data_IF_142454428771
#
_entry.id   IF_142454428771
#
_cell.length_a   1.000
_cell.length_b   1.000
_cell.length_c   1.000
_cell.angle_alpha   90.00
_cell.angle_beta   90.00
_cell.angle_gamma   90.00
#
_symmetry.space_group_name_H-M   'P 1'
#
loop_
_entity.id
_entity.type
_entity.pdbx_description
1 polymer ?
#
# COMPACT_ATOMS: atom_id res chain seq x y z
N UNK A 1 -24.49 4.17 -8.23
CA UNK A 1 -25.10 3.01 -9.11
C UNK A 1 -26.74 3.29 -8.81
N UNK A 2 -27.15 2.88 -10.06
CA UNK A 2 -28.61 3.12 -10.81
C UNK A 2 -28.91 1.39 -11.36
N UNK A 3 -29.64 0.86 -10.89
CA UNK A 3 -30.43 -0.41 -11.32
C UNK A 3 -29.63 -1.47 -11.28
N UNK A 4 -28.56 -1.43 -10.38
CA UNK A 4 -27.54 -2.68 -9.75
C UNK A 4 -25.66 -2.34 -9.12
N UNK A 5 -25.06 -3.30 -9.11
CA UNK A 5 -24.04 -3.19 -8.76
C UNK A 5 -22.67 -3.34 -10.11
N UNK A 6 -23.14 -3.68 -11.13
CA UNK A 6 -22.42 -3.72 -12.07
C UNK A 6 -22.02 -2.74 -13.00
N UNK A 7 -21.03 -2.49 -13.76
CA UNK A 7 -20.08 -1.86 -14.51
C UNK A 7 -21.07 -0.53 -15.24
N UNK A 8 -21.64 -1.16 -15.72
CA UNK A 8 -23.02 -0.83 -16.81
C UNK A 8 -23.45 0.05 -15.69
N UNK A 9 -24.12 0.39 -14.36
CA UNK A 9 -24.81 1.03 -13.53
C UNK A 9 -24.02 1.98 -12.59
N UNK A 10 -22.81 2.20 -12.86
CA UNK A 10 -22.04 2.98 -12.33
C UNK A 10 -22.42 4.67 -13.33
N UNK A 11 -23.06 5.37 -12.57
CA UNK A 11 -23.43 6.86 -12.57
C UNK A 11 -22.36 7.96 -12.44
N UNK A 12 -22.24 7.88 -11.42
CA UNK A 12 -20.54 9.08 -11.59
C UNK A 12 -19.59 8.02 -10.49
N UNK A 13 -18.53 8.83 -10.34
CA UNK A 13 -17.02 8.63 -9.79
C UNK A 13 -17.34 9.60 -8.56
N UNK A 14 -16.35 8.70 -7.09
CA UNK A 14 -16.57 9.21 -5.99
C UNK A 14 -15.33 10.20 -6.07
N UNK A 15 -14.25 9.78 -6.85
CA UNK A 15 -12.87 10.59 -6.76
C UNK A 15 -11.90 9.89 -5.45
N UNK A 16 -12.65 8.65 -5.29
CA UNK A 16 -11.38 7.93 -4.05
C UNK A 16 -11.17 6.63 -4.32
N UNK A 17 -10.14 5.98 -4.08
CA UNK A 17 -9.77 4.56 -4.11
C UNK A 17 -9.67 4.21 -2.48
N UNK A 18 -9.73 2.64 -2.80
CA UNK A 18 -9.49 2.06 -1.01
C UNK A 18 -8.39 1.24 -0.68
N UNK A 19 -7.52 0.99 0.06
CA UNK A 19 -5.83 0.01 0.14
C UNK A 19 -7.14 -0.56 1.26
N UNK A 20 -6.40 -1.78 1.47
CA UNK A 20 -7.24 -3.04 2.40
C UNK A 20 -6.06 -3.71 2.54
N UNK A 21 -5.75 -3.35 4.18
CA UNK A 21 -4.54 -4.24 4.92
C UNK A 21 -4.74 -5.17 5.63
N UNK A 22 -5.31 -6.21 5.19
CA UNK A 22 -5.35 -7.46 6.25
C UNK A 22 -4.46 -8.30 7.09
N UNK A 23 -4.94 -8.87 7.79
CA UNK A 23 -3.82 -10.06 8.54
C UNK A 23 -3.09 -9.01 9.34
N UNK A 24 -2.87 -7.74 10.09
CA UNK A 24 -2.01 -7.10 10.56
C UNK A 24 -1.73 -8.03 12.05
N UNK A 25 -0.87 -8.34 12.27
CA UNK A 25 -0.38 -8.65 13.68
C UNK A 25 -0.59 -7.48 15.01
N UNK A 26 -1.44 -7.97 16.09
CA UNK A 26 -1.83 -7.13 16.88
C UNK A 26 -0.45 -5.95 17.33
N UNK A 27 0.91 -6.74 17.55
CA UNK A 27 1.63 -5.52 17.79
C UNK A 27 2.20 -4.71 16.98
N UNK A 28 1.90 -4.58 15.59
CA UNK A 28 2.40 -3.85 14.48
C UNK A 28 1.25 -3.00 14.54
N UNK A 29 0.17 -3.31 14.18
CA UNK A 29 -1.55 -2.43 14.38
C UNK A 29 -0.86 -0.91 14.76
N UNK A 30 -0.81 -0.26 16.25
CA UNK A 30 -0.62 1.26 16.18
C UNK A 30 0.61 1.50 15.61
N UNK A 31 1.44 0.52 15.33
CA UNK A 31 2.98 1.60 14.25
C UNK A 31 2.52 1.76 12.57
N UNK A 32 1.40 0.85 12.37
CA UNK A 32 1.01 0.50 11.09
C UNK A 32 0.16 2.32 10.79
N UNK A 33 -1.08 2.11 11.52
CA UNK A 33 -1.85 3.40 11.93
C UNK A 33 -1.06 4.66 11.63
N UNK A 34 -0.09 4.64 12.48
CA UNK A 34 0.89 5.93 12.86
C UNK A 34 1.73 6.38 11.45
N UNK A 35 2.03 5.52 10.54
CA UNK A 35 2.90 5.41 9.70
C UNK A 35 1.88 6.06 8.71
N UNK A 36 0.22 5.31 8.72
CA UNK A 36 -0.60 5.71 7.27
C UNK A 36 -1.29 7.13 7.89
N UNK A 37 -1.58 7.20 8.98
CA UNK A 37 -2.21 8.70 9.69
C UNK A 37 -0.94 10.00 9.34
N UNK A 38 0.18 9.71 9.25
CA UNK A 38 1.51 10.31 8.44
C UNK A 38 1.18 10.93 7.41
N UNK A 39 0.62 10.31 6.40
CA UNK A 39 0.97 9.96 5.11
C UNK A 39 0.32 11.03 4.45
N UNK A 40 0.39 12.29 3.68
CA UNK A 40 -0.05 13.06 3.58
C UNK A 40 -1.14 13.15 2.02
N UNK A 41 -1.27 11.65 1.71
CA UNK A 41 -2.33 10.86 0.85
C UNK A 41 -3.87 10.38 1.57
N UNK A 42 -3.36 10.36 2.61
CA UNK A 42 -4.05 9.08 3.86
C UNK A 42 -5.43 10.11 4.01
N UNK A 43 -6.86 10.28 3.06
CA UNK A 43 -7.66 11.22 3.60
C UNK A 43 -8.66 10.68 4.49
N UNK A 44 -9.00 9.17 4.88
CA UNK A 44 -9.52 8.65 6.12
C UNK A 44 -8.58 7.21 6.06
N UNK A 45 -8.76 6.97 7.61
CA UNK A 45 -8.04 5.14 8.08
C UNK A 45 -8.61 4.34 8.90
N UNK A 46 -9.22 3.52 8.73
CA UNK A 46 -10.10 3.15 10.25
C UNK A 46 -9.56 1.49 10.38
N UNK A 47 -9.62 1.03 11.82
CA UNK A 47 -9.77 -0.40 11.76
C UNK A 47 -10.98 -1.14 11.25
N UNK A 48 -10.52 -2.19 10.62
CA UNK A 48 -11.55 -2.80 10.08
C UNK A 48 -12.54 -3.89 11.17
N UNK A 49 -13.53 -4.62 11.02
CA UNK A 49 -14.82 -5.11 11.58
C UNK A 49 -13.72 -6.11 12.13
N UNK A 50 -13.03 -6.65 11.46
CA UNK A 50 -12.35 -8.27 12.23
C UNK A 50 -11.38 -7.49 13.77
N UNK A 51 -11.30 -6.60 13.55
CA UNK A 51 -9.84 -5.76 14.22
C UNK A 51 -8.25 -6.05 14.03
N UNK A 52 -8.72 -6.95 13.04
CA UNK A 52 -6.88 -7.15 12.51
C UNK A 52 -6.88 -7.20 11.04
N UNK A 53 -7.37 -5.74 10.29
CA UNK A 53 -7.09 -5.45 9.35
C UNK A 53 -7.32 -3.57 9.67
N UNK A 54 -6.65 -2.76 8.15
CA UNK A 54 -6.87 -1.17 8.32
C UNK A 54 -7.17 -0.94 7.04
N UNK A 55 -8.36 0.23 6.80
CA UNK A 55 -8.81 0.29 5.59
C UNK A 55 -8.47 1.93 5.48
N UNK A 56 -7.50 2.30 4.10
CA UNK A 56 -6.98 3.11 3.89
C UNK A 56 -8.22 3.96 2.79
N UNK A 57 -8.50 5.23 2.50
CA UNK A 57 -9.36 5.95 1.69
C UNK A 57 -8.48 7.14 1.03
N UNK A 58 -8.26 7.01 0.04
CA UNK A 58 -7.36 8.07 -0.64
C UNK A 58 -8.38 9.05 -2.19
N UNK A 59 -7.91 10.04 -2.05
CA UNK A 59 -8.50 10.74 -2.70
C UNK A 59 -7.75 10.71 -4.57
N UNK A 60 -8.39 10.62 -5.49
CA UNK A 60 -7.65 10.20 -6.71
C UNK A 60 -8.14 11.62 -7.60
N UNK A 61 -7.94 11.59 -8.75
CA UNK A 61 -8.46 12.92 -9.90
C UNK A 61 -9.81 12.09 -10.11
N UNK A 62 -10.66 13.35 -10.75
CA UNK A 62 -12.24 13.32 -11.05
C UNK A 62 -12.39 12.55 -12.66
N UNK A 63 -12.92 11.53 -12.74
CA UNK A 63 -12.81 9.97 -13.96
C UNK A 63 -14.70 10.47 -14.56
N UNK A 64 -15.62 11.70 -13.76
CA UNK A 64 -16.19 11.89 -14.47
C UNK A 64 -16.27 12.88 -15.31
N UNK A 65 -17.32 12.37 -16.71
CA UNK A 65 -16.62 13.03 -17.82
C UNK A 65 -15.91 12.35 -18.96
N UNK A 66 -14.79 11.81 -18.49
CA UNK A 66 -14.58 10.67 -19.21
C UNK A 66 -15.09 9.28 -19.73
N UNK A 67 -14.98 9.33 -21.18
CA UNK A 67 -15.57 8.11 -21.65
C UNK A 67 -15.26 6.56 -20.85
N UNK A 68 -16.29 6.31 -20.63
CA UNK A 68 -16.48 4.96 -19.50
C UNK A 68 -15.52 3.89 -19.77
N UNK A 69 -15.24 3.61 -20.74
CA UNK A 69 -14.09 2.68 -20.82
C UNK A 69 -12.92 3.09 -20.14
N UNK A 70 -12.17 4.15 -20.49
CA UNK A 70 -11.23 5.08 -20.58
C UNK A 70 -11.18 5.00 -18.68
N UNK A 71 -12.26 5.72 -18.48
CA UNK A 71 -12.23 5.96 -16.54
C UNK A 71 -12.09 4.68 -16.04
N UNK A 72 -12.73 3.37 -16.25
CA UNK A 72 -12.15 2.24 -15.97
C UNK A 72 -10.60 1.93 -16.04
N UNK A 73 -10.20 2.16 -17.49
CA UNK A 73 -8.61 1.98 -17.37
C UNK A 73 -7.82 2.75 -16.51
N UNK A 74 -8.26 3.97 -15.88
CA UNK A 74 -7.46 4.90 -15.25
C UNK A 74 -7.98 4.78 -13.82
N UNK A 75 -8.70 3.98 -13.58
CA UNK A 75 -9.20 4.10 -12.00
C UNK A 75 -8.74 2.65 -11.44
N UNK A 76 -8.30 1.47 -12.18
CA UNK A 76 -7.17 0.32 -12.53
C UNK A 76 -5.69 0.68 -11.98
N UNK A 77 -5.74 2.04 -13.28
CA UNK A 77 -4.13 2.64 -12.77
C UNK A 77 -3.92 3.31 -11.50
N UNK A 78 -4.79 3.80 -10.52
CA UNK A 78 -4.87 4.54 -9.88
C UNK A 78 -4.92 3.65 -8.25
N UNK A 79 -5.75 2.34 -8.65
CA UNK A 79 -6.09 1.49 -7.46
C UNK A 79 -4.76 0.53 -7.57
N UNK A 80 -3.86 0.34 -8.66
CA UNK A 80 -2.75 -0.70 -8.24
C UNK A 80 -1.80 0.29 -7.75
N UNK A 81 -1.34 1.62 -7.97
CA UNK A 81 -0.27 2.52 -7.61
C UNK A 81 -0.71 2.91 -6.20
N UNK A 82 -1.95 3.09 -5.77
CA UNK A 82 -1.80 3.40 -4.49
C UNK A 82 -2.05 2.24 -3.45
N UNK A 83 -2.25 0.99 -3.96
CA UNK A 83 -2.09 -0.33 -3.17
C UNK A 83 -0.64 -0.27 -2.99
N UNK A 84 -0.08 -0.11 -4.25
CA UNK A 84 1.72 0.00 -3.95
C UNK A 84 2.07 0.37 -3.37
N UNK A 85 2.12 2.00 -3.04
CA UNK A 85 2.54 2.91 -2.47
C UNK A 85 1.92 2.14 -1.06
N UNK A 86 1.04 1.85 -0.35
CA UNK A 86 1.23 2.14 0.82
C UNK A 86 1.20 0.16 1.04
N UNK A 87 1.30 -0.73 0.54
CA UNK A 87 2.07 -1.70 0.44
C UNK A 87 3.35 -1.34 0.70
N UNK A 88 4.43 -0.56 0.11
CA UNK A 88 5.80 -0.21 0.17
C UNK A 88 5.78 0.57 1.66
N UNK A 89 4.32 1.19 1.72
CA UNK A 89 4.69 2.22 2.86
C UNK A 89 5.20 1.34 4.16
N UNK A 90 4.35 0.33 4.43
CA UNK A 90 4.11 -0.54 5.91
C UNK A 90 5.11 -1.54 5.71
N UNK A 91 5.25 -2.08 4.70
CA UNK A 91 6.01 -3.32 4.28
C UNK A 91 5.48 -4.76 4.29
N UNK A 92 4.51 -4.68 3.81
CA UNK A 92 3.92 -5.81 3.91
C UNK A 92 2.91 -5.57 2.86
N UNK A 93 1.36 -6.71 1.65
CA UNK A 93 0.68 -6.52 1.25
C UNK A 93 -0.69 -5.94 0.96
N UNK A 94 -1.08 -5.17 0.30
CA UNK A 94 -2.84 -4.89 0.79
C UNK A 94 -3.76 -6.03 -0.55
N UNK A 95 -4.48 -6.28 0.12
CA UNK A 95 -5.79 -6.94 -0.60
C UNK A 95 -5.91 -6.62 -2.16
N UNK A 96 -4.79 -7.56 -3.12
CA UNK A 96 -5.39 -6.48 -4.69
C UNK A 96 -6.66 -7.31 -5.13
N UNK A 97 -7.69 -7.83 -4.51
CA UNK A 97 -8.91 -8.37 -5.17
C UNK A 97 -9.59 -7.28 -5.23
N UNK A 98 -9.53 -6.20 -4.15
CA UNK A 98 -10.03 -5.02 -3.81
C UNK A 98 -10.61 -4.15 -5.45
N UNK A 99 -9.82 -4.14 -6.97
CA UNK A 99 -9.32 -3.56 -7.36
C UNK A 99 -10.90 -2.94 -8.23
N UNK A 100 -12.31 -3.95 -8.18
CA UNK A 100 -12.89 -3.73 -8.65
C UNK A 100 -13.94 -2.33 -8.11
N UNK A 101 -14.12 -1.36 -8.92
CA UNK A 101 -14.58 -0.14 -9.00
C UNK A 101 -16.02 -0.38 -8.34
N UNK A 102 -16.81 -1.66 -8.68
CA UNK A 102 -18.16 -1.58 -8.22
C UNK A 102 -18.23 -2.13 -6.42
N UNK A 103 -16.84 -2.47 -6.36
CA UNK A 103 -16.78 -3.13 -4.66
C UNK A 103 -17.62 -1.84 -3.94
N UNK A 104 -18.59 -2.30 -3.30
CA UNK A 104 -18.83 -2.00 -1.68
C UNK A 104 -17.95 -1.90 -0.62
N UNK A 105 -17.54 -0.52 0.90
CA UNK A 105 -17.08 -1.12 1.36
C UNK A 105 -18.18 -1.12 2.50
N UNK A 106 -18.08 -1.60 2.94
CA UNK A 106 -18.60 -1.59 4.68
C UNK A 106 -17.90 -0.70 5.63
N UNK A 107 -18.35 0.62 6.53
CA UNK A 107 -17.56 1.34 7.16
C UNK A 107 -17.79 0.41 8.75
N UNK A 108 -16.60 0.53 9.15
CA UNK A 108 -16.76 -0.34 10.78
C UNK A 108 -16.61 1.09 11.55
N UNK A 109 -17.54 0.39 12.54
CA UNK A 109 -17.51 1.35 14.06
C UNK A 109 -16.18 1.43 14.54
N UNK A 110 -15.33 2.61 13.98
CA UNK A 110 -14.04 2.54 14.98
C UNK A 110 -14.45 4.55 15.91
N UNK A 111 -14.33 4.24 16.92
CA UNK A 111 -13.84 5.36 17.62
C UNK A 111 -12.81 6.14 17.39
N UNK A 112 -11.88 5.54 16.81
CA UNK A 112 -10.62 5.83 16.94
C UNK A 112 -10.22 6.63 15.03
N UNK A 113 -11.18 6.52 14.15
CA UNK A 113 -11.20 7.24 12.72
C UNK A 113 -10.39 8.31 12.55
N UNK A 114 -9.07 8.10 11.93
CA UNK A 114 -8.59 8.71 10.85
C UNK A 114 -9.41 9.85 9.93
N UNK A 115 -9.19 11.37 9.95
CA UNK A 115 -9.82 11.94 9.01
C UNK A 115 -9.02 13.18 8.84
N UNK A 116 -8.58 13.32 7.38
CA UNK A 116 -7.47 14.50 7.09
C UNK A 116 -8.46 15.11 5.86
N UNK A 117 -8.93 16.24 5.51
CA UNK A 117 -9.91 16.81 4.37
C UNK A 117 -9.22 17.66 3.87
N UNK A 118 -7.72 17.60 4.64
CA UNK A 118 -6.57 18.27 3.62
C UNK A 118 -5.57 17.31 3.06
N UNK A 119 -6.19 16.17 2.94
CA UNK A 119 -5.15 15.33 2.00
C UNK A 119 -4.54 15.58 0.75
N UNK A 120 -3.99 15.25 0.13
CA UNK A 120 -3.65 15.45 -1.51
C UNK A 120 -3.99 14.85 -1.95
N UNK A 121 -5.20 14.75 -3.27
CA UNK A 121 -5.41 13.60 -4.41
C UNK A 121 -3.35 13.26 -4.82
N UNK A 122 -3.88 11.79 -4.70
CA UNK A 122 -2.54 10.74 -5.28
C UNK A 122 -2.51 11.12 -6.72
N UNK A 123 -1.09 11.42 -7.13
CA UNK A 123 -0.77 11.56 -8.71
C UNK A 123 -0.27 10.29 -9.17
N UNK A 124 -1.14 10.28 -10.67
CA UNK A 124 -0.45 8.61 -11.08
C UNK A 124 1.10 8.92 -11.41
N UNK A 125 1.85 8.07 -11.45
CA UNK A 125 3.24 8.10 -11.89
C UNK A 125 3.50 7.35 -13.30
N UNK A 126 3.93 8.02 -14.27
CA UNK A 126 4.71 6.69 -14.89
C UNK A 126 5.62 5.63 -15.01
N UNK A 127 6.00 5.56 -13.24
CA UNK A 127 7.40 4.71 -13.24
C UNK A 127 6.43 4.63 -11.70
N UNK A 128 6.58 3.52 -11.25
CA UNK A 128 6.63 2.14 -10.29
C UNK A 128 7.12 3.96 -8.93
N UNK A 129 6.61 3.94 -8.08
CA UNK A 129 6.29 4.75 -6.87
C UNK A 129 6.90 3.96 -5.79
N UNK A 130 8.03 4.50 -5.20
CA UNK A 130 9.27 4.16 -3.99
C UNK A 130 8.40 5.25 -2.97
N UNK A 131 8.29 4.73 -1.76
CA UNK A 131 7.86 6.41 -1.12
C UNK A 131 8.74 6.56 -0.64
N UNK A 132 8.96 8.35 -0.82
CA UNK A 132 10.36 9.05 -0.12
C UNK A 132 10.06 8.66 1.14
N UNK A 133 10.74 8.80 1.86
CA UNK A 133 10.71 8.95 3.57
C UNK A 133 9.90 10.68 3.68
N UNK A 134 9.43 11.11 4.52
CA UNK A 134 9.07 12.09 4.11
C UNK A 134 10.21 13.08 5.19
N UNK A 135 10.53 14.20 4.67
CA UNK A 135 11.42 14.71 5.38
C UNK A 135 10.66 15.47 6.63
N UNK A 136 10.40 14.95 7.71
CA UNK A 136 9.93 15.89 8.65
C UNK A 136 11.62 16.10 9.44
N UNK A 137 11.97 16.82 8.87
CA UNK A 137 13.39 17.53 9.34
C UNK A 137 14.00 17.72 11.04
N UNK A 138 14.28 16.21 10.77
CA UNK A 138 15.26 15.50 12.18
C UNK A 138 16.78 15.12 11.33
N UNK A 139 17.76 16.01 11.75
CA UNK A 139 18.82 16.21 11.11
C UNK A 139 19.22 14.84 10.96
N UNK A 140 18.85 13.80 9.86
CA UNK A 140 19.52 12.74 9.89
C UNK A 140 21.28 13.04 10.09
N UNK A 141 21.83 12.47 11.10
CA UNK A 141 23.13 11.75 11.13
C UNK A 141 23.31 10.75 10.53
N UNK A 142 24.19 11.38 9.21
CA UNK A 142 24.75 10.36 8.21
C UNK A 142 25.34 8.96 8.79
N UNK A 143 24.15 7.66 8.40
CA UNK A 143 24.28 6.62 9.07
C UNK A 143 25.87 6.33 8.32
N UNK A 144 26.36 5.81 8.76
CA UNK A 144 28.17 5.15 8.90
C UNK A 144 27.20 3.96 8.27
N UNK A 145 27.97 3.79 6.90
CA UNK A 145 27.31 2.34 6.39
C UNK A 145 27.82 1.17 7.34
N UNK A 146 26.74 0.47 7.31
CA UNK A 146 27.34 -0.60 8.32
C UNK A 146 27.82 -1.47 7.72
N UNK A 147 29.42 -1.58 7.83
CA UNK A 147 29.82 -2.81 6.93
C UNK A 147 29.33 -3.91 7.73
N UNK A 148 28.91 -4.03 9.04
CA UNK A 148 28.30 -5.65 9.44
C UNK A 148 27.33 -5.83 8.76
N UNK A 149 26.57 -5.44 8.55
CA UNK A 149 24.99 -5.26 7.86
C UNK A 149 25.07 -5.79 5.98
N UNK A 150 26.04 -4.85 5.88
CA UNK A 150 26.57 -5.42 4.20
C UNK A 150 27.25 -7.24 4.22
N UNK A 151 28.08 -7.51 5.17
CA UNK A 151 28.44 -8.36 5.38
C UNK A 151 27.69 -9.59 5.58
N UNK A 152 26.82 -9.27 6.54
CA UNK A 152 25.53 -10.46 6.57
C UNK A 152 24.27 -10.59 5.22
N UNK A 153 24.24 -9.38 4.51
CA UNK A 153 23.43 -9.83 3.73
C UNK A 153 24.39 -10.06 2.21
N UNK A 154 25.22 -9.50 2.08
CA UNK A 154 26.05 -10.77 1.41
C UNK A 154 26.43 -12.15 1.95
N UNK A 155 26.20 -12.57 3.13
CA UNK A 155 26.42 -14.22 3.52
C UNK A 155 24.76 -14.50 3.24
N UNK A 156 23.99 -14.23 3.30
CA UNK A 156 22.07 -14.30 3.01
C UNK A 156 22.49 -14.52 1.44
N UNK A 157 22.54 -13.65 0.70
CA UNK A 157 22.90 -13.63 -0.75
C UNK A 157 23.12 -15.06 -1.38
N UNK A 158 24.84 -15.39 -0.86
CA UNK A 158 25.43 -16.72 -1.19
C UNK A 158 24.80 -17.87 -1.06
N UNK A 159 24.16 -17.49 0.58
CA UNK A 159 23.32 -19.06 0.96
C UNK A 159 22.25 -19.20 0.16
N UNK A 160 21.21 -18.36 -0.28
CA UNK A 160 20.34 -18.55 -0.99
C UNK A 160 20.38 -18.68 -2.57
N UNK A 161 21.79 -18.14 -3.00
CA UNK A 161 22.37 -18.83 -4.54
C UNK A 161 22.41 -20.37 -4.70
N UNK A 162 23.33 -20.74 -3.30
CA UNK A 162 23.89 -22.19 -2.85
C UNK A 162 22.41 -22.90 -2.77
N UNK A 163 21.20 -22.59 -2.48
CA UNK A 163 20.33 -23.19 -2.58
C UNK A 163 19.42 -23.04 -3.83
N UNK A 164 19.70 -22.33 -5.04
CA UNK A 164 19.27 -22.54 -6.27
C UNK A 164 18.32 -21.41 -6.36
N UNK A 165 18.30 -20.57 -5.10
CA UNK A 165 17.33 -19.23 -5.34
C UNK A 165 17.96 -18.10 -5.37
N UNK A 166 17.50 -17.79 -6.77
CA UNK A 166 17.94 -16.47 -7.43
C UNK A 166 17.00 -15.18 -7.93
N UNK A 167 17.25 -14.24 -7.86
CA UNK A 167 16.57 -13.12 -7.80
C UNK A 167 16.21 -12.71 -8.92
N UNK A 168 14.44 -13.45 -9.33
CA UNK A 168 13.90 -13.14 -11.00
C UNK A 168 12.76 -12.67 -10.86
N UNK A 169 12.22 -11.44 -11.53
CA UNK A 169 10.92 -11.22 -11.97
C UNK A 169 9.55 -11.56 -11.45
N UNK A 170 9.82 -12.92 -12.00
CA UNK A 170 8.43 -13.68 -11.20
C UNK A 170 8.71 -14.50 -10.20
N UNK A 171 9.70 -14.46 -9.23
CA UNK A 171 10.23 -15.35 -8.13
C UNK A 171 10.31 -14.13 -7.07
N UNK A 172 10.10 -12.85 -7.38
CA UNK A 172 10.36 -11.73 -6.11
C UNK A 172 10.15 -12.12 -4.87
N UNK A 173 8.93 -12.50 -4.74
CA UNK A 173 8.45 -12.43 -3.16
C UNK A 173 9.29 -13.95 -2.52
N UNK A 174 9.38 -15.06 -3.16
CA UNK A 174 10.12 -15.98 -2.60
C UNK A 174 11.28 -15.74 -2.37
N UNK A 175 12.04 -15.12 -3.20
CA UNK A 175 13.66 -14.02 -2.74
C UNK A 175 13.54 -13.42 -1.30
N UNK A 176 12.65 -12.34 -1.45
CA UNK A 176 12.57 -11.77 -0.61
C UNK A 176 12.11 -12.39 1.12
N UNK A 177 11.16 -13.02 0.64
CA UNK A 177 10.87 -14.24 2.00
C UNK A 177 11.72 -14.54 2.53
N UNK A 178 12.89 -15.39 1.85
CA UNK A 178 13.91 -16.18 2.36
C UNK A 178 15.01 -15.62 2.84
N UNK A 179 15.40 -14.39 2.34
CA UNK A 179 16.32 -13.30 2.61
C UNK A 179 15.91 -12.55 3.88
N UNK A 180 14.60 -12.57 3.82
CA UNK A 180 13.99 -12.05 5.17
C UNK A 180 14.72 -13.04 6.44
N UNK A 181 14.22 -13.97 6.16
CA UNK A 181 14.20 -14.99 7.20
C UNK A 181 15.58 -15.24 7.37
N UNK A 182 16.88 -15.62 6.56
CA UNK A 182 18.15 -15.57 6.70
C UNK A 182 18.44 -13.93 7.40
N UNK A 183 18.23 -13.10 7.13
CA UNK A 183 18.80 -11.94 7.89
C UNK A 183 17.86 -11.80 9.12
N UNK A 184 16.90 -12.34 9.99
CA UNK A 184 16.80 -12.70 11.03
C UNK A 184 17.07 -13.63 12.18
N UNK A 185 17.81 -14.63 11.37
CA UNK A 185 18.83 -15.35 12.12
C UNK A 185 20.04 -14.89 12.66
N UNK A 186 20.60 -13.71 12.09
CA UNK A 186 21.90 -13.35 12.50
C UNK A 186 21.48 -11.60 13.56
#
# INVERSE_FOLDING_TARGET
>A
FEGGKTREHICAWTGYTLVDLDHIAPERMAATLTLICADKYTLMAYTTISGHGIRIICRIDDLNGAEKGKAFRQYAKYFNQVNDYYSCLVGFESDGQCKNATRISGLASDPHVYYNPSAASFVLQDSPIAPQPQDNASEAVPTKRNKRLEKVVKAAERLLEEEGVSYCEHHHNEYVMRMGYLLNQY
#
